data_IF_675693119521
#
_entry.id   IF_675693119521
#
_cell.length_a   1.000
_cell.length_b   1.000
_cell.length_c   1.000
_cell.angle_alpha   90.00
_cell.angle_beta   90.00
_cell.angle_gamma   90.00
#
_symmetry.space_group_name_H-M   'P 1'
#
loop_
_entity.id
_entity.type
_entity.pdbx_description
1 polymer ?
#
# COMPACT_ATOMS: atom_id res chain seq x y z
N UNK A 1 3.03 -18.75 -3.61
CA UNK A 1 3.96 -17.47 -3.80
C UNK A 1 4.54 -17.05 -2.43
N UNK A 2 6.11 -16.37 -2.29
CA UNK A 2 6.50 -15.94 -0.95
C UNK A 2 5.95 -14.54 -0.97
N UNK A 3 5.45 -14.18 0.57
CA UNK A 3 5.83 -12.92 0.63
C UNK A 3 6.87 -12.23 1.01
N UNK A 4 6.37 -10.61 0.76
CA UNK A 4 7.44 -9.62 0.43
C UNK A 4 7.86 -9.11 2.11
N UNK A 5 9.25 -9.21 2.14
CA UNK A 5 9.63 -8.63 3.61
C UNK A 5 9.42 -7.00 3.09
N UNK A 6 9.62 -6.06 4.15
CA UNK A 6 9.61 -4.88 4.57
C UNK A 6 10.39 -4.01 3.72
N UNK A 7 12.03 -4.79 3.32
CA UNK A 7 13.17 -4.08 3.16
C UNK A 7 12.85 -4.09 1.36
N UNK A 8 12.20 -5.22 1.02
CA UNK A 8 12.20 -5.51 -0.31
C UNK A 8 11.03 -4.12 -0.95
N UNK A 9 9.88 -4.27 -0.26
CA UNK A 9 8.54 -3.22 -0.22
C UNK A 9 9.37 -1.80 -0.74
N UNK A 10 10.14 -1.58 0.51
CA UNK A 10 10.55 -0.36 1.15
C UNK A 10 11.79 -0.06 -0.23
N UNK A 11 12.61 -0.43 -0.88
CA UNK A 11 13.52 -0.78 -1.73
C UNK A 11 13.11 -0.32 -3.16
N UNK A 12 11.97 -1.39 -2.92
CA UNK A 12 11.18 -0.98 -4.59
C UNK A 12 10.47 0.03 -5.03
N UNK A 13 9.79 0.39 -3.88
CA UNK A 13 8.88 1.71 -4.27
C UNK A 13 9.55 2.95 -3.91
N UNK A 14 10.61 3.34 -3.59
CA UNK A 14 11.73 3.94 -3.54
C UNK A 14 12.32 4.14 -5.35
N UNK A 15 12.39 3.52 -6.08
CA UNK A 15 12.81 3.39 -7.39
C UNK A 15 12.25 4.02 -8.47
N UNK A 16 10.87 4.62 -8.08
CA UNK A 16 9.73 5.19 -8.36
C UNK A 16 10.16 6.93 -8.31
N UNK A 17 10.04 7.63 -9.27
CA UNK A 17 11.30 8.96 -9.42
C UNK A 17 10.65 9.96 -8.04
N UNK A 18 11.13 10.64 -8.17
CA UNK A 18 10.43 11.86 -7.50
C UNK A 18 9.76 12.85 -8.26
N UNK A 19 9.25 12.50 -8.98
CA UNK A 19 8.41 13.13 -9.71
C UNK A 19 6.82 12.86 -10.00
N UNK A 20 6.84 11.90 -9.08
CA UNK A 20 5.18 12.06 -8.48
C UNK A 20 4.72 13.08 -8.06
N UNK A 21 3.48 13.31 -8.10
CA UNK A 21 2.76 14.37 -6.78
C UNK A 21 2.37 13.45 -5.43
N UNK A 22 3.08 12.36 -5.44
CA UNK A 22 2.68 11.29 -4.31
C UNK A 22 4.10 10.99 -3.83
N UNK A 23 4.50 11.58 -2.29
CA UNK A 23 5.61 11.35 -1.54
C UNK A 23 5.66 9.99 -1.27
N UNK A 24 6.33 9.54 -1.28
CA UNK A 24 6.23 8.00 -0.28
C UNK A 24 7.29 8.31 0.70
N UNK A 25 6.78 8.27 1.84
CA UNK A 25 7.81 8.15 3.04
C UNK A 25 7.93 6.63 3.50
N UNK A 26 7.49 5.71 2.97
CA UNK A 26 8.73 4.85 3.30
C UNK A 26 7.27 3.62 3.97
N UNK A 27 8.35 1.98 4.48
CA UNK A 27 7.59 1.21 4.95
C UNK A 27 7.51 0.94 6.48
N UNK A 28 6.34 1.09 7.27
CA UNK A 28 6.63 1.14 8.36
C UNK A 28 5.69 -0.35 9.54
N UNK A 29 6.12 -0.15 10.53
CA UNK A 29 5.09 -0.87 11.10
C UNK A 29 4.11 -0.32 11.96
N UNK A 30 2.95 -1.30 12.61
CA UNK A 30 1.69 -0.59 13.17
C UNK A 30 1.90 0.55 13.99
N UNK A 31 2.81 0.38 14.92
CA UNK A 31 3.37 1.04 16.32
C UNK A 31 4.16 1.83 15.49
N UNK A 32 5.03 1.94 14.56
CA UNK A 32 6.00 2.59 13.97
C UNK A 32 5.71 3.75 13.25
N UNK A 33 4.42 4.29 12.98
CA UNK A 33 3.34 4.81 11.77
C UNK A 33 4.48 6.41 12.23
N UNK A 34 5.21 7.36 11.38
CA UNK A 34 5.17 8.77 11.83
C UNK A 34 4.89 9.59 12.25
N UNK A 35 4.82 10.70 12.97
CA UNK A 35 4.51 11.88 12.88
C UNK A 35 4.19 12.63 11.58
N UNK A 36 2.99 12.86 11.36
CA UNK A 36 2.89 13.73 9.88
C UNK A 36 3.09 15.21 10.04
N UNK A 37 3.89 15.53 11.16
CA UNK A 37 3.31 17.08 11.14
C UNK A 37 4.32 18.09 10.22
N UNK A 38 5.09 17.34 9.34
CA UNK A 38 5.91 18.20 8.16
C UNK A 38 5.37 18.12 6.82
N UNK A 39 4.23 17.10 6.60
CA UNK A 39 3.74 16.48 5.20
C UNK A 39 2.12 17.07 4.99
N UNK A 40 2.59 18.26 4.26
CA UNK A 40 1.50 19.38 3.77
C UNK A 40 1.11 18.80 2.07
N UNK A 41 1.30 18.26 1.40
CA UNK A 41 1.40 17.51 0.24
C UNK A 41 1.30 16.39 0.20
N UNK A 42 0.85 15.18 -1.19
CA UNK A 42 0.45 14.03 -0.97
C UNK A 42 1.32 13.04 -0.72
N UNK A 43 1.45 11.90 0.29
CA UNK A 43 2.29 11.34 0.99
C UNK A 43 1.52 9.84 0.53
N UNK A 44 2.80 8.76 0.68
CA UNK A 44 1.91 7.56 0.48
C UNK A 44 3.21 6.82 1.86
N UNK A 45 2.18 5.31 2.58
CA UNK A 45 3.15 4.51 3.34
C UNK A 45 2.36 3.61 2.91
N UNK A 46 3.32 2.49 3.22
CA UNK A 46 3.18 0.83 3.19
C UNK A 46 3.16 0.74 4.65
N UNK A 47 2.05 -0.16 5.30
CA UNK A 47 2.16 -0.86 7.24
C UNK A 47 1.84 -1.51 7.21
N UNK A 48 2.43 -3.00 7.89
CA UNK A 48 2.38 -3.82 8.65
C UNK A 48 1.56 -3.66 9.40
N UNK A 49 0.70 -4.77 9.42
CA UNK A 49 -0.55 -5.08 10.64
C UNK A 49 0.20 -5.34 11.94
N UNK A 50 0.95 -5.88 11.93
CA UNK A 50 2.10 -5.85 12.91
C UNK A 50 2.69 -5.28 13.39
N UNK A 51 3.09 -5.30 14.98
CA UNK A 51 4.38 -4.36 15.26
C UNK A 51 5.59 -4.47 15.56
N UNK A 52 6.28 -3.80 15.93
CA UNK A 52 7.40 -3.85 15.09
C UNK A 52 8.62 -5.34 15.46
N UNK A 53 8.21 -5.95 16.43
CA UNK A 53 8.59 -6.93 17.16
C UNK A 53 8.11 -8.54 16.74
N UNK A 54 7.20 -8.68 15.77
CA UNK A 54 6.56 -9.61 14.88
C UNK A 54 7.08 -9.65 13.72
N UNK A 55 7.20 -11.02 13.30
CA UNK A 55 7.46 -11.25 12.02
C UNK A 55 6.53 -10.76 10.74
N UNK A 56 5.71 -9.66 11.03
CA UNK A 56 5.06 -9.02 9.76
C UNK A 56 3.96 -9.94 9.28
N UNK A 57 2.58 -9.82 9.42
CA UNK A 57 1.72 -10.64 8.78
C UNK A 57 1.01 -10.53 7.48
N UNK A 58 0.31 -8.88 7.24
CA UNK A 58 -0.12 -8.39 6.45
C UNK A 58 0.41 -6.88 5.96
N UNK A 59 0.39 -6.62 4.85
CA UNK A 59 0.75 -5.27 4.17
C UNK A 59 -0.49 -4.41 3.91
N UNK A 60 -0.55 -2.94 4.17
CA UNK A 60 -1.51 -2.25 3.81
C UNK A 60 -0.94 -1.15 2.98
N UNK A 61 -1.91 0.11 2.46
CA UNK A 61 -1.34 0.94 1.80
C UNK A 61 -2.66 1.92 1.88
N UNK A 62 -1.55 3.24 2.79
CA UNK A 62 -2.21 4.65 2.70
C UNK A 62 -1.79 5.40 1.78
N UNK A 63 -2.92 6.27 1.03
CA UNK A 63 -2.41 7.57 0.74
C UNK A 63 -3.26 8.52 1.14
N UNK A 64 -2.44 9.46 1.14
CA UNK A 64 -3.35 11.07 2.27
C UNK A 64 -2.34 12.18 1.71
N UNK A 65 -3.54 13.20 2.66
CA UNK A 65 -3.19 14.39 2.64
C UNK A 65 -3.27 15.11 3.57
N UNK A 66 -2.28 15.54 4.77
CA UNK A 66 -2.97 15.78 6.04
C UNK A 66 -3.78 17.39 5.79
N UNK A 67 -3.10 18.25 4.90
CA UNK A 67 -3.67 19.05 4.68
C UNK A 67 -5.24 19.25 4.33
N UNK A 68 -5.32 18.33 3.64
CA UNK A 68 -7.02 18.08 3.11
C UNK A 68 -7.71 17.08 4.06
N UNK A 69 -7.19 16.25 5.24
CA UNK A 69 -7.51 15.94 6.32
C UNK A 69 -8.21 14.63 5.73
N UNK A 70 -7.53 14.30 4.46
CA UNK A 70 -8.35 13.13 3.70
C UNK A 70 -6.97 11.45 3.59
N UNK A 71 -7.76 10.68 3.60
CA UNK A 71 -6.62 9.42 3.31
C UNK A 71 -7.58 8.75 2.70
N UNK A 72 -6.75 7.68 1.68
CA UNK A 72 -7.61 6.72 0.96
C UNK A 72 -6.77 5.44 1.78
N UNK A 73 -7.35 4.58 1.98
CA UNK A 73 -6.78 3.04 2.30
C UNK A 73 -6.75 2.21 1.91
N UNK A 74 -5.84 1.41 1.84
CA UNK A 74 -5.89 0.44 0.41
C UNK A 74 -5.38 -1.09 1.19
N UNK A 75 -6.42 -2.02 1.32
CA UNK A 75 -6.38 -3.63 1.61
C UNK A 75 -6.40 -4.15 0.71
N UNK A 76 -5.85 -5.37 -0.15
CA UNK A 76 -6.39 -6.61 -0.78
C UNK A 76 -7.22 -7.23 -0.43
N UNK A 77 -7.59 -7.67 0.84
CA UNK A 77 -8.83 -8.63 0.85
C UNK A 77 -10.23 -7.08 1.52
N UNK A 78 -9.85 -6.20 0.92
CA UNK A 78 -11.07 -5.21 1.12
C UNK A 78 -11.35 -4.61 2.57
N UNK A 79 -10.92 -4.70 3.44
CA UNK A 79 -11.25 -4.90 5.40
C UNK A 79 -11.41 -3.51 5.48
N UNK A 80 -12.32 -2.68 6.11
CA UNK A 80 -12.03 -1.38 6.87
C UNK A 80 -11.34 -1.11 7.46
N UNK A 81 -10.10 0.28 7.74
CA UNK A 81 -9.25 0.51 8.42
C UNK A 81 -9.71 0.68 9.72
N UNK A 82 -11.11 -0.03 10.50
CA UNK A 82 -11.08 0.21 11.93
C UNK A 82 -11.12 -1.70 12.22
N UNK A 83 -10.67 -2.62 11.39
CA UNK A 83 -10.56 -3.69 11.62
C UNK A 83 -9.38 -4.15 12.29
N UNK A 84 -7.85 -3.15 11.93
CA UNK A 84 -6.97 -2.84 12.45
C UNK A 84 -6.29 -1.83 13.86
N UNK A 85 -7.25 -3.01 14.70
CA UNK A 85 -6.72 -2.15 16.49
C UNK A 85 -5.52 -2.51 16.92
N UNK A 86 -5.19 -2.00 17.73
CA UNK A 86 -5.43 -0.69 18.06
C UNK A 86 -4.63 0.69 17.19
N UNK A 87 -3.40 0.03 16.73
CA UNK A 87 -2.73 1.01 16.05
C UNK A 87 -3.10 1.66 15.00
N UNK A 88 -3.40 1.31 13.78
CA UNK A 88 -3.92 1.38 12.25
C UNK A 88 -5.23 2.41 12.95
N UNK A 89 -5.97 1.62 13.16
CA UNK A 89 -7.36 1.98 13.24
C UNK A 89 -7.42 3.94 14.01
N UNK A 90 -6.70 3.72 15.46
CA UNK A 90 -6.78 4.71 16.20
C UNK A 90 -5.83 6.25 15.37
N UNK A 91 -4.77 5.44 14.66
CA UNK A 91 -3.85 6.68 13.58
C UNK A 91 -4.64 7.15 12.62
N UNK A 92 -5.30 6.36 12.12
CA UNK A 92 -6.65 6.83 11.04
C UNK A 92 -7.55 7.47 11.62
N UNK A 93 -8.25 7.14 12.68
CA UNK A 93 -9.79 8.14 13.03
C UNK A 93 -9.04 9.59 14.12
N UNK A 94 -7.81 9.59 14.31
CA UNK A 94 -7.21 10.48 14.94
C UNK A 94 -6.96 11.90 14.28
N UNK A 95 -6.21 10.95 12.66
CA UNK A 95 -5.47 12.62 11.65
C UNK A 95 -6.74 12.76 10.23
N UNK A 96 -7.59 11.82 10.17
CA UNK A 96 -8.28 11.56 9.39
C UNK A 96 -9.91 11.51 8.99
N UNK A 97 -11.24 12.56 9.06
CA UNK A 97 -12.31 12.35 9.29
C UNK A 97 -12.63 12.17 8.18
N UNK A 98 -11.97 12.17 6.89
CA UNK A 98 -12.89 11.73 5.86
C UNK A 98 -12.03 10.56 5.01
N UNK A 99 -12.18 9.57 5.12
CA UNK A 99 -11.81 8.16 4.85
C UNK A 99 -11.95 7.29 3.76
N UNK A 100 -12.10 6.88 2.59
CA UNK A 100 -11.66 5.96 1.50
C UNK A 100 -11.43 4.73 1.52
N UNK A 101 -11.84 3.77 1.33
CA UNK A 101 -11.25 2.72 0.81
C UNK A 101 -11.90 1.90 0.19
N UNK A 102 -10.68 0.66 -0.08
CA UNK A 102 -11.77 -0.40 -1.60
C UNK A 102 -12.15 -1.62 -0.54
N UNK A 103 -13.88 -1.81 -1.17
CA UNK A 103 -14.32 -2.87 -0.40
C UNK A 103 -14.25 -4.37 -1.21
N UNK A 104 -13.37 -4.43 -1.96
CA UNK A 104 -13.06 -5.42 -2.75
C UNK A 104 -12.10 -6.13 -2.57
N UNK A 105 -12.38 -7.44 -2.24
CA UNK A 105 -11.39 -8.33 -2.03
C UNK A 105 -10.30 -9.09 -3.56
N UNK A 106 -9.39 -8.21 -3.62
CA UNK A 106 -8.73 -8.62 -5.19
C UNK A 106 -8.01 -9.93 -4.22
N UNK A 107 -7.66 -10.40 -3.48
CA UNK A 107 -6.32 -11.27 -2.91
C UNK A 107 -7.23 -12.12 -2.81
N UNK A 108 -7.14 -13.53 -3.01
CA UNK A 108 -7.27 -15.07 -2.73
C UNK A 108 -6.54 -14.97 -1.26
N UNK A 109 -7.80 -15.47 -0.25
CA UNK A 109 -6.82 -15.85 1.10
C UNK A 109 -6.03 -16.66 1.33
N UNK A 110 -6.15 -17.88 -0.08
CA UNK A 110 -5.03 -18.78 0.47
C UNK A 110 -3.91 -18.01 -0.29
N UNK A 111 -3.29 -16.97 -0.25
CA UNK A 111 -2.07 -16.25 -1.28
C UNK A 111 -1.40 -15.40 0.05
N UNK A 112 -0.21 -15.24 -0.24
CA UNK A 112 0.54 -14.31 1.02
C UNK A 112 1.08 -12.67 -0.34
N UNK A 113 0.54 -11.90 -0.91
CA UNK A 113 0.87 -11.37 -2.01
C UNK A 113 0.36 -9.85 -1.66
N UNK A 114 -0.39 -9.70 -0.61
CA UNK A 114 -0.63 -8.06 -0.08
C UNK A 114 0.60 -7.49 -0.33
N UNK A 115 1.85 -7.61 -0.45
CA UNK A 115 2.81 -6.29 -0.64
C UNK A 115 2.84 -6.59 -1.90
N UNK A 116 2.58 -7.24 -2.60
CA UNK A 116 2.75 -7.01 -4.37
C UNK A 116 1.63 -5.97 -4.79
N UNK A 117 0.38 -6.76 -4.08
CA UNK A 117 -0.76 -5.83 -4.09
C UNK A 117 -0.30 -4.21 -3.74
N UNK A 118 0.35 -4.13 -2.59
CA UNK A 118 0.57 -2.53 -2.38
C UNK A 118 1.73 -2.09 -3.45
N UNK A 119 2.64 -2.68 -3.97
CA UNK A 119 3.68 -2.25 -4.65
C UNK A 119 2.92 -1.40 -6.25
N UNK A 120 1.87 -2.56 -6.58
CA UNK A 120 1.29 -2.47 -8.13
C UNK A 120 0.82 -1.11 -7.67
N UNK A 121 -0.07 -1.39 -6.72
CA UNK A 121 -1.18 -0.06 -6.36
C UNK A 121 -0.35 1.30 -6.19
N UNK A 122 0.24 1.33 -5.44
CA UNK A 122 1.56 2.31 -5.30
C UNK A 122 1.73 3.01 -6.42
N UNK A 123 2.69 2.01 -7.01
CA UNK A 123 3.53 2.35 -8.70
C UNK A 123 2.10 2.74 -9.37
N UNK A 124 1.06 2.14 -9.79
CA UNK A 124 0.07 2.76 -10.42
C UNK A 124 -0.40 4.44 -10.28
N UNK A 125 -0.68 4.42 -8.78
CA UNK A 125 -0.57 5.68 -8.68
C UNK A 125 0.36 6.83 -8.91
N UNK A 126 1.63 6.50 -8.89
CA UNK A 126 2.43 7.20 -9.09
C UNK A 126 2.81 7.42 -11.12
N UNK A 127 2.16 6.81 -11.30
CA UNK A 127 2.38 6.79 -12.30
C UNK A 127 0.80 7.76 -12.99
N UNK A 128 0.17 8.36 -12.22
CA UNK A 128 -1.27 8.99 -12.67
C UNK A 128 -2.43 8.48 -13.00
N UNK A 129 -2.41 6.89 -12.45
CA UNK A 129 -3.44 6.38 -12.63
C UNK A 129 -4.68 6.55 -11.68
N UNK A 130 -5.79 6.65 -12.23
CA UNK A 130 -6.57 6.94 -11.06
C UNK A 130 -7.68 5.69 -10.63
N UNK A 131 -8.02 5.68 -9.03
CA UNK A 131 -8.36 4.60 -8.58
C UNK A 131 -9.31 3.42 -9.71
N UNK A 132 -9.82 4.20 -10.14
CA UNK A 132 -10.98 3.37 -10.76
C UNK A 132 -10.77 2.90 -12.30
N UNK A 133 -9.50 3.24 -12.62
CA UNK A 133 -9.15 2.76 -13.66
C UNK A 133 -8.36 1.55 -13.24
N UNK A 134 -7.27 1.38 -11.71
CA UNK A 134 -6.55 0.76 -11.19
C UNK A 134 -7.50 -0.79 -10.49
N UNK A 135 -8.72 -0.22 -10.58
CA UNK A 135 -9.79 -1.19 -9.96
C UNK A 135 -10.07 -2.24 -11.21
N UNK A 136 -10.74 -1.58 -12.03
CA UNK A 136 -10.92 -1.58 -13.59
C UNK A 136 -9.87 -2.83 -14.10
N UNK A 137 -8.76 -2.62 -14.16
CA UNK A 137 -7.41 -3.24 -14.18
C UNK A 137 -7.34 -4.91 -13.85
N UNK A 138 -7.63 -4.26 -12.21
CA UNK A 138 -7.16 -5.94 -11.14
C UNK A 138 -8.68 -6.86 -11.78
N UNK A 139 -10.13 -6.09 -11.62
CA UNK A 139 -11.13 -6.85 -12.02
C UNK A 139 -10.88 -7.47 -13.51
N UNK A 140 -10.59 -7.00 -14.54
CA UNK A 140 -10.43 -7.58 -15.63
C UNK A 140 -9.62 -8.89 -15.46
N UNK A 141 -9.01 -8.77 -14.47
CA UNK A 141 -7.40 -10.31 -14.55
C UNK A 141 -8.26 -11.22 -14.44
N UNK A 142 -8.19 -12.65 -14.78
CA UNK A 142 -8.37 -13.72 -14.27
C UNK A 142 -7.99 -14.45 -13.20
N UNK A 143 -6.43 -14.09 -13.05
CA UNK A 143 -6.04 -14.34 -11.33
C UNK A 143 -5.24 -13.23 -11.70
N UNK A 144 -5.65 -11.97 -10.43
CA UNK A 144 -5.07 -10.69 -10.48
C UNK A 144 -4.03 -10.98 -8.73
N UNK A 145 -3.98 -12.44 -8.01
CA UNK A 145 -2.76 -12.22 -7.61
C UNK A 145 -1.84 -12.74 -8.15
N UNK A 146 -1.76 -13.43 -9.56
CA UNK A 146 -0.73 -13.45 -9.99
C UNK A 146 -0.22 -12.65 -10.78
N UNK A 147 -0.85 -11.88 -11.89
CA UNK A 147 -1.03 -10.59 -12.23
C UNK A 147 -0.29 -9.27 -11.45
N UNK A 148 -0.32 -9.13 -10.42
CA UNK A 148 0.43 -8.35 -9.84
C UNK A 148 1.86 -8.69 -9.39
N UNK A 149 2.23 -10.23 -9.14
CA UNK A 149 3.01 -10.94 -8.82
C UNK A 149 4.37 -10.71 -10.51
N UNK A 150 3.50 -10.88 -11.35
CA UNK A 150 4.16 -10.97 -12.62
C UNK A 150 4.93 -9.19 -12.98
N UNK A 151 3.76 -8.63 -12.46
CA UNK A 151 4.04 -6.84 -12.45
C UNK A 151 5.41 -6.47 -11.78
N UNK A 152 5.47 -7.29 -10.69
CA UNK A 152 6.61 -6.75 -9.79
C UNK A 152 7.90 -7.68 -10.30
N UNK A 153 7.60 -9.24 -10.66
CA UNK A 153 8.62 -9.50 -11.20
C UNK A 153 9.25 -9.42 -12.46
N UNK A 154 8.57 -8.18 -13.58
CA UNK A 154 8.98 -8.45 -14.73
C UNK A 154 9.88 -6.60 -14.90
N UNK A 155 9.03 -6.01 -13.62
CA UNK A 155 9.83 -4.78 -12.81
C UNK A 155 11.35 -5.01 -12.62
N UNK A 156 11.94 -5.78 -11.73
CA UNK A 156 12.60 -6.59 -11.23
C UNK A 156 13.84 -6.79 -12.43
N UNK A 157 13.01 -7.31 -13.75
CA UNK A 157 13.80 -7.81 -14.69
C UNK A 157 14.29 -7.36 -15.56
N UNK A 158 13.75 -6.11 -15.72
CA UNK A 158 13.57 -4.67 -16.64
C UNK A 158 14.93 -3.58 -15.88
N UNK A 159 15.05 -3.69 -14.93
CA UNK A 159 15.89 -2.64 -13.84
C UNK A 159 17.02 -3.90 -13.50
N UNK A 160 17.55 -4.79 -13.81
CA UNK A 160 18.29 -5.44 -13.34
C UNK A 160 18.82 -5.44 -11.68
N UNK A 161 17.66 -5.79 -10.79
CA UNK A 161 18.06 -5.52 -9.66
C UNK A 161 17.47 -6.73 -8.53
N UNK A 162 17.72 -7.97 -9.09
CA UNK A 162 17.81 -9.38 -8.65
C UNK A 162 19.06 -9.77 -7.84
#
# INVERSE_FOLDING_TARGET
MAALSGAFIHNFCRIFPNFSPISFLGVFAADGIPSLDQIDDMAAIIVNTHSSGQPGEHWLLMVFSKARRYLYFFDSFGCHPDEFYPHIANFVRTLFPEVEWNTFPFQSPETSVCGYYCIFYLTKLFLECGRESIFKELCSQENADQYVVDYVQEFCSLTNRL
#
